data_IF_659127682737
#
_entry.id   IF_659127682737
#
_cell.length_a   1.000
_cell.length_b   1.000
_cell.length_c   1.000
_cell.angle_alpha   90.00
_cell.angle_beta   90.00
_cell.angle_gamma   90.00
#
_symmetry.space_group_name_H-M   'P 1'
#
loop_
_entity.id
_entity.type
_entity.pdbx_description
1 polymer ?
#
# COMPACT_ATOMS: atom_id res chain seq x y z
N UNK A 1 -1.92 -67.32 -22.29
CA UNK A 1 -0.87 -67.48 -22.45
C UNK A 1 -0.45 -67.65 -24.23
N UNK A 2 0.13 -67.96 -25.00
CA UNK A 2 0.98 -67.71 -25.96
C UNK A 2 0.67 -66.87 -27.16
N UNK A 3 0.84 -66.30 -27.93
CA UNK A 3 1.97 -66.60 -28.93
C UNK A 3 2.46 -67.20 -30.39
N UNK A 4 2.17 -67.43 -31.51
CA UNK A 4 2.58 -65.86 -32.13
C UNK A 4 2.47 -66.48 -33.61
N UNK A 5 2.27 -65.35 -34.70
CA UNK A 5 3.49 -64.14 -35.18
C UNK A 5 3.36 -63.74 -36.72
N UNK A 6 3.47 -62.69 -36.59
CA UNK A 6 3.55 -61.74 -37.97
C UNK A 6 3.07 -62.12 -39.28
N UNK A 7 3.59 -61.61 -40.84
CA UNK A 7 4.87 -61.12 -41.13
C UNK A 7 4.47 -59.51 -42.00
N UNK A 8 5.59 -59.06 -42.43
CA UNK A 8 6.06 -57.43 -43.03
C UNK A 8 5.02 -57.13 -43.85
N UNK A 9 4.95 -56.32 -44.65
CA UNK A 9 5.10 -55.72 -45.74
C UNK A 9 5.63 -54.16 -45.80
N UNK A 10 6.79 -54.30 -46.76
CA UNK A 10 7.48 -52.62 -47.08
C UNK A 10 7.28 -52.64 -48.88
N UNK A 11 6.75 -51.15 -48.74
CA UNK A 11 7.39 -51.16 -50.99
C UNK A 11 7.68 -49.75 -50.98
N UNK A 12 8.50 -49.49 -51.64
CA UNK A 12 9.34 -48.23 -52.53
C UNK A 12 8.76 -47.98 -53.79
N UNK A 13 9.18 -46.67 -53.66
CA UNK A 13 9.43 -46.11 -55.26
C UNK A 13 7.19 -45.37 -55.70
N UNK A 14 7.38 -43.93 -56.10
CA UNK A 14 8.47 -43.10 -57.20
C UNK A 14 8.15 -41.76 -56.93
N UNK A 15 9.56 -41.16 -57.98
CA UNK A 15 9.24 -39.84 -57.90
C UNK A 15 9.03 -38.96 -58.63
N UNK A 16 8.37 -37.79 -58.55
CA UNK A 16 8.19 -36.68 -59.64
C UNK A 16 8.18 -35.31 -58.94
N UNK A 17 8.59 -34.40 -59.62
CA UNK A 17 8.77 -33.10 -59.41
C UNK A 17 7.59 -31.84 -59.42
N UNK A 18 7.27 -30.90 -58.20
CA UNK A 18 6.64 -29.81 -58.36
C UNK A 18 5.73 -29.22 -59.40
N UNK A 19 4.72 -28.05 -59.30
CA UNK A 19 4.78 -26.68 -58.99
C UNK A 19 4.13 -26.46 -58.08
N UNK A 20 4.72 -25.73 -56.54
CA UNK A 20 4.26 -24.36 -56.05
C UNK A 20 2.91 -23.83 -56.63
N UNK A 21 2.08 -23.42 -55.28
CA UNK A 21 1.68 -21.87 -55.29
C UNK A 21 0.86 -22.14 -53.98
N UNK A 22 1.06 -20.89 -53.79
CA UNK A 22 0.96 -20.11 -52.25
C UNK A 22 -0.21 -20.44 -51.43
N UNK A 23 0.61 -20.81 -50.44
CA UNK A 23 -0.29 -20.52 -49.10
C UNK A 23 -1.16 -19.47 -48.35
N UNK A 24 -2.48 -19.25 -48.60
CA UNK A 24 -2.82 -17.80 -47.90
C UNK A 24 -3.38 -17.83 -46.32
N UNK A 25 -2.18 -17.10 -45.84
CA UNK A 25 -2.06 -16.94 -44.22
C UNK A 25 -3.92 -16.37 -43.57
N UNK A 26 -4.81 -17.23 -43.04
CA UNK A 26 -5.65 -16.64 -42.45
C UNK A 26 -5.06 -15.47 -40.95
N UNK A 27 -5.70 -14.02 -41.45
CA UNK A 27 -5.07 -12.97 -41.09
C UNK A 27 -6.27 -12.65 -39.89
N UNK A 28 -5.53 -13.35 -38.35
CA UNK A 28 -6.23 -13.39 -37.20
C UNK A 28 -6.27 -11.40 -36.80
N UNK A 29 -8.01 -11.51 -36.97
CA UNK A 29 -8.76 -10.47 -35.57
C UNK A 29 -8.19 -9.86 -34.66
N UNK A 30 -7.22 -8.86 -34.80
CA UNK A 30 -6.85 -8.03 -33.24
C UNK A 30 -7.88 -7.71 -32.64
N UNK A 31 -8.47 -8.47 -31.43
CA UNK A 31 -9.19 -7.51 -30.64
C UNK A 31 -8.51 -6.32 -30.17
N UNK A 32 -9.31 -5.34 -30.87
CA UNK A 32 -9.28 -4.23 -30.48
C UNK A 32 -9.41 -3.42 -29.16
N UNK A 33 -8.36 -3.40 -28.26
CA UNK A 33 -8.48 -2.95 -26.90
C UNK A 33 -9.27 -1.34 -26.97
N UNK A 34 -10.33 -1.59 -26.42
CA UNK A 34 -11.06 -0.09 -26.45
C UNK A 34 -10.62 0.40 -25.09
N UNK A 35 -9.64 1.64 -25.11
CA UNK A 35 -9.07 1.73 -23.82
C UNK A 35 -10.40 2.92 -23.47
N UNK A 36 -11.04 2.98 -22.75
CA UNK A 36 -12.17 3.43 -22.25
C UNK A 36 -11.69 4.58 -21.13
N UNK A 37 -11.04 5.91 -21.99
CA UNK A 37 -11.02 7.03 -20.93
C UNK A 37 -11.83 7.42 -19.79
N UNK A 38 -12.32 6.86 -19.13
CA UNK A 38 -13.36 7.66 -17.95
C UNK A 38 -12.83 8.84 -17.79
N UNK A 39 -13.36 9.99 -17.93
CA UNK A 39 -13.92 11.33 -17.93
C UNK A 39 -13.35 11.78 -16.71
N UNK A 40 -13.06 11.24 -15.33
CA UNK A 40 -12.82 11.82 -14.09
C UNK A 40 -11.33 12.35 -13.90
N UNK A 41 -10.98 13.62 -13.87
CA UNK A 41 -9.82 13.51 -13.74
C UNK A 41 -8.98 13.40 -12.33
N UNK A 42 -8.90 12.35 -11.72
CA UNK A 42 -8.53 11.63 -10.35
C UNK A 42 -7.10 12.10 -10.38
N UNK A 43 -6.61 13.12 -10.30
CA UNK A 43 -5.01 13.54 -9.71
C UNK A 43 -4.37 12.15 -8.71
N UNK A 44 -3.28 12.15 -9.31
CA UNK A 44 -2.48 10.95 -8.54
C UNK A 44 -1.85 11.55 -7.24
N UNK A 45 -1.58 11.47 -6.25
CA UNK A 45 -1.28 12.10 -4.85
C UNK A 45 0.43 12.10 -5.09
N UNK A 46 0.98 11.38 -6.43
CA UNK A 46 2.39 11.66 -6.52
C UNK A 46 2.75 12.64 -7.29
N UNK A 47 1.39 12.76 -8.12
CA UNK A 47 1.94 13.82 -9.20
C UNK A 47 1.41 15.23 -8.15
N UNK A 48 0.19 15.30 -7.56
CA UNK A 48 -0.20 16.27 -6.70
C UNK A 48 0.98 16.99 -5.50
N UNK A 49 2.42 16.02 -5.13
CA UNK A 49 3.43 16.13 -4.33
C UNK A 49 4.35 16.59 -5.35
N UNK A 50 4.49 16.20 -6.80
CA UNK A 50 5.80 16.61 -7.80
C UNK A 50 5.23 17.92 -8.21
N UNK A 51 3.84 18.02 -8.80
CA UNK A 51 3.18 19.55 -8.87
C UNK A 51 3.38 20.98 -7.65
N UNK A 52 4.26 20.10 -6.18
CA UNK A 52 3.70 21.33 -5.15
C UNK A 52 2.51 21.71 -4.90
N UNK A 53 1.73 20.79 -4.92
CA UNK A 53 -0.26 21.21 -4.68
C UNK A 53 -0.29 20.65 -3.45
N UNK A 54 0.35 19.37 -2.85
CA UNK A 54 0.40 19.07 -1.36
C UNK A 54 2.25 19.28 -0.64
N UNK A 55 1.82 20.24 -0.09
CA UNK A 55 3.50 20.73 0.69
C UNK A 55 4.22 19.15 1.61
N UNK A 56 5.04 19.11 0.71
CA UNK A 56 5.85 18.10 1.65
C UNK A 56 6.73 18.58 2.88
N UNK A 57 6.39 17.89 4.30
CA UNK A 57 6.17 18.20 5.52
C UNK A 57 7.34 16.95 5.99
N UNK A 58 8.97 17.06 5.91
CA UNK A 58 10.13 16.28 6.93
C UNK A 58 9.63 16.38 8.81
N UNK A 59 9.86 15.17 9.38
CA UNK A 59 9.72 14.74 10.28
C UNK A 59 10.06 16.06 11.27
N UNK A 60 11.47 16.05 10.84
CA UNK A 60 12.08 17.73 11.62
C UNK A 60 11.77 19.18 11.47
N UNK A 61 10.67 18.82 10.67
CA UNK A 61 9.62 20.69 10.64
C UNK A 61 8.14 20.34 10.99
N UNK A 62 7.99 18.84 11.25
CA UNK A 62 6.31 18.73 11.79
C UNK A 62 6.10 19.22 12.82
N UNK A 63 6.68 19.50 14.16
CA UNK A 63 6.01 20.15 15.20
C UNK A 63 6.23 21.77 14.99
N UNK A 64 7.34 22.23 13.92
CA UNK A 64 7.19 23.45 13.54
C UNK A 64 5.84 23.96 12.66
N UNK A 65 5.56 22.93 11.48
CA UNK A 65 3.96 23.15 10.84
C UNK A 65 3.48 22.85 11.92
N UNK A 66 3.11 21.70 13.00
CA UNK A 66 1.67 21.75 13.65
C UNK A 66 1.95 22.83 14.66
N UNK A 67 2.33 23.83 15.18
CA UNK A 67 2.59 24.88 16.19
C UNK A 67 2.97 26.14 15.14
N UNK A 68 3.63 26.34 14.59
CA UNK A 68 3.63 27.72 13.45
C UNK A 68 2.64 28.01 12.18
N UNK A 69 3.11 26.75 11.59
CA UNK A 69 2.22 26.94 10.62
C UNK A 69 0.71 26.70 10.72
N UNK A 70 0.48 25.88 11.97
CA UNK A 70 -1.03 25.64 12.13
C UNK A 70 -1.20 24.09 11.70
N UNK A 71 -1.04 23.04 11.18
CA UNK A 71 -1.27 22.37 10.65
C UNK A 71 -1.79 21.42 11.71
N UNK A 72 -2.61 20.54 11.29
CA UNK A 72 -3.60 19.86 12.01
C UNK A 72 -3.07 17.86 11.75
N UNK A 73 -2.58 17.63 12.57
CA UNK A 73 -2.09 16.09 12.21
C UNK A 73 -2.91 15.15 12.07
N UNK A 74 -3.09 14.93 10.62
CA UNK A 74 -4.24 13.58 10.54
C UNK A 74 -3.55 12.05 10.59
N UNK A 75 -3.43 11.27 11.64
CA UNK A 75 -2.60 10.22 11.59
C UNK A 75 -3.78 8.67 10.54
N UNK A 76 -3.24 8.65 9.68
CA UNK A 76 -4.33 7.59 8.68
C UNK A 76 -3.70 6.30 9.10
N UNK A 77 -3.26 5.58 9.82
CA UNK A 77 -2.43 4.32 10.60
C UNK A 77 -3.77 3.61 11.03
N UNK A 78 -3.77 2.59 10.53
CA UNK A 78 -5.17 1.71 11.37
C UNK A 78 -4.32 1.90 12.65
N UNK A 79 -5.83 1.00 13.55
CA UNK A 79 -6.00 1.24 14.63
C UNK A 79 -4.62 0.39 15.83
N UNK A 80 -3.98 -0.66 15.24
CA UNK A 80 -3.52 -1.37 15.86
C UNK A 80 -2.04 -0.98 16.40
N UNK A 81 -1.71 0.44 15.44
CA UNK A 81 -0.36 0.94 15.22
C UNK A 81 -0.07 1.95 15.62
N UNK A 82 -1.38 2.75 16.02
CA UNK A 82 -1.47 3.77 16.48
C UNK A 82 -2.08 3.83 18.37
N UNK A 83 -2.28 2.53 18.70
CA UNK A 83 -2.09 1.76 19.83
C UNK A 83 -0.61 1.68 20.66
N UNK A 84 0.31 1.22 19.59
CA UNK A 84 1.45 1.35 20.17
C UNK A 84 2.31 2.77 20.50
N UNK A 85 2.43 3.83 19.45
CA UNK A 85 2.80 5.13 19.81
C UNK A 85 1.99 6.24 18.67
N UNK A 86 1.74 7.28 19.31
CA UNK A 86 1.08 8.34 18.44
C UNK A 86 1.62 9.70 19.26
N UNK A 87 1.11 10.80 18.62
CA UNK A 87 1.40 12.28 18.52
C UNK A 87 0.08 12.77 19.50
N UNK A 88 0.36 13.06 20.51
CA UNK A 88 -0.50 13.56 21.69
C UNK A 88 -1.43 14.82 20.52
N UNK A 89 -2.67 15.04 20.51
CA UNK A 89 -3.79 15.90 20.14
C UNK A 89 -3.72 15.82 18.30
N UNK A 90 -3.11 14.27 18.33
CA UNK A 90 -3.23 14.30 16.67
C UNK A 90 -4.70 13.48 16.49
N UNK A 91 -5.24 14.02 15.49
CA UNK A 91 -7.03 13.31 15.12
C UNK A 91 -6.51 12.01 14.61
N UNK A 92 -7.23 11.10 13.98
CA UNK A 92 -6.69 9.67 14.05
C UNK A 92 -8.57 9.41 12.42
N UNK A 93 -8.37 8.98 11.67
CA UNK A 93 -9.12 8.26 10.69
C UNK A 93 -8.42 7.11 10.09
N UNK A 94 -8.72 6.38 10.26
CA UNK A 94 -7.83 4.87 9.64
C UNK A 94 -8.03 4.94 8.14
N UNK A 95 -7.28 4.74 6.84
CA UNK A 95 -7.49 4.91 5.38
C UNK A 95 -7.66 3.39 5.35
N UNK A 96 -6.73 2.27 5.92
CA UNK A 96 -6.99 0.93 5.86
C UNK A 96 -7.71 0.38 7.28
N UNK A 97 -8.22 -0.94 7.12
CA UNK A 97 -9.32 -1.37 8.30
C UNK A 97 -9.14 -3.01 7.99
N UNK A 98 -9.52 -3.40 9.14
CA UNK A 98 -9.43 -4.50 9.17
C UNK A 98 -10.19 -5.37 7.95
N UNK A 99 -10.13 -6.43 7.13
CA UNK A 99 -11.50 -6.84 6.18
C UNK A 99 -11.82 -7.76 7.14
N UNK A 100 -13.04 -7.90 7.53
CA UNK A 100 -14.28 -8.24 8.09
C UNK A 100 -14.60 -9.91 7.14
N UNK A 101 -14.27 -9.84 6.02
CA UNK A 101 -15.14 -10.74 4.71
C UNK A 101 -14.62 -12.38 5.23
N UNK A 102 -15.61 -12.88 5.48
CA UNK A 102 -15.10 -14.52 5.88
C UNK A 102 -15.52 -15.41 4.90
N UNK A 103 -15.76 -14.84 3.84
CA UNK A 103 -16.12 -15.55 3.03
C UNK A 103 -14.68 -17.28 2.49
N UNK A 104 -15.23 -18.24 2.32
CA UNK A 104 -14.11 -19.04 1.97
C UNK A 104 -12.40 -19.04 1.10
N UNK A 105 -12.90 -18.21 -0.32
CA UNK A 105 -11.73 -17.54 -0.80
C UNK A 105 -11.43 -16.31 0.23
N UNK A 106 -12.00 -15.51 0.74
CA UNK A 106 -11.36 -14.64 1.57
C UNK A 106 -10.14 -15.37 2.74
N UNK A 107 -11.03 -16.33 3.46
CA UNK A 107 -9.97 -16.92 4.67
C UNK A 107 -9.05 -17.80 3.98
N UNK A 108 -9.18 -17.97 2.88
CA UNK A 108 -7.84 -18.53 2.50
C UNK A 108 -6.76 -17.38 1.88
N UNK A 109 -7.20 -16.18 1.04
CA UNK A 109 -5.93 -15.25 1.13
C UNK A 109 -5.49 -14.71 2.38
N UNK A 110 -6.07 -14.83 3.66
CA UNK A 110 -5.76 -14.32 4.92
C UNK A 110 -4.91 -15.08 5.41
N UNK A 111 -5.38 -16.81 5.31
CA UNK A 111 -4.44 -17.39 5.78
C UNK A 111 -3.01 -17.53 4.85
N UNK A 112 -3.14 -17.31 3.78
CA UNK A 112 -1.75 -17.14 2.90
C UNK A 112 -1.08 -15.92 3.08
N UNK A 113 -2.03 -14.89 3.12
CA UNK A 113 -1.10 -13.78 3.86
C UNK A 113 -0.26 -13.53 5.16
N UNK A 114 -1.04 -14.33 5.90
CA UNK A 114 -0.25 -14.55 6.96
C UNK A 114 0.24 -15.37 7.85
N UNK A 115 0.90 -16.62 6.43
CA UNK A 115 2.06 -17.66 6.26
C UNK A 115 2.80 -16.87 5.87
N UNK A 116 2.69 -16.39 4.87
CA UNK A 116 4.02 -15.71 4.14
C UNK A 116 4.30 -14.01 4.36
N UNK A 117 3.90 -13.64 5.21
CA UNK A 117 4.35 -12.23 5.54
C UNK A 117 3.80 -11.58 6.86
N UNK A 118 2.05 -12.03 6.84
CA UNK A 118 1.98 -11.34 8.47
C UNK A 118 2.29 -11.91 9.52
N UNK A 119 2.81 -13.18 9.67
CA UNK A 119 3.14 -13.60 10.77
C UNK A 119 4.46 -12.90 11.04
N UNK A 120 5.37 -12.60 10.13
CA UNK A 120 7.01 -12.01 10.03
C UNK A 120 6.72 -10.32 10.46
N UNK A 121 5.46 -9.70 9.60
CA UNK A 121 5.93 -8.28 9.86
C UNK A 121 4.99 -7.40 10.71
N UNK A 122 3.87 -8.66 11.41
CA UNK A 122 2.48 -8.21 12.04
C UNK A 122 1.88 -7.64 11.40
N UNK A 123 2.04 -7.72 9.94
CA UNK A 123 0.75 -7.02 8.95
C UNK A 123 -0.84 -7.78 8.86
N UNK A 124 -1.73 -7.18 9.00
CA UNK A 124 -3.14 -7.77 9.29
C UNK A 124 -3.37 -7.60 8.15
N UNK A 125 -4.38 -8.34 7.38
CA UNK A 125 -4.74 -8.55 6.35
C UNK A 125 -6.37 -7.34 5.91
N UNK A 126 -5.78 -6.11 5.27
CA UNK A 126 -6.73 -4.86 5.63
C UNK A 126 -7.44 -4.66 4.15
N UNK A 127 -8.39 -3.83 4.12
CA UNK A 127 -9.24 -3.33 3.13
C UNK A 127 -9.09 -1.85 3.17
N UNK A 128 -10.04 -1.12 2.48
CA UNK A 128 -9.70 0.08 2.31
C UNK A 128 -10.97 0.85 2.97
N UNK A 129 -10.50 1.82 3.90
CA UNK A 129 -11.99 2.19 4.37
C UNK A 129 -13.06 3.13 3.06
N UNK A 130 -14.28 2.77 3.08
CA UNK A 130 -14.97 3.64 2.20
C UNK A 130 -15.27 4.74 2.82
N UNK A 131 -15.66 5.11 4.57
CA UNK A 131 -16.27 5.70 5.59
C UNK A 131 -14.75 7.13 4.82
N UNK A 132 -13.73 6.93 4.80
CA UNK A 132 -12.13 7.61 5.07
C UNK A 132 -12.97 9.13 4.97
N UNK A 133 -13.68 9.64 3.95
CA UNK A 133 -13.82 10.74 3.60
C UNK A 133 -14.94 11.16 4.80
N UNK A 134 -16.10 11.13 5.03
CA UNK A 134 -17.17 11.43 5.72
C UNK A 134 -16.32 11.49 6.89
N UNK A 135 -15.91 10.04 7.70
CA UNK A 135 -15.35 10.43 8.73
C UNK A 135 -13.88 11.49 9.03
N UNK A 136 -13.47 11.60 8.00
CA UNK A 136 -12.36 13.29 8.10
C UNK A 136 -13.10 14.38 8.23
N UNK A 137 -14.62 14.21 7.72
CA UNK A 137 -15.31 15.36 7.66
C UNK A 137 -15.95 15.77 8.82
N UNK A 138 -16.22 14.43 8.94
CA UNK A 138 -16.50 14.62 10.77
C UNK A 138 -15.46 15.10 11.98
N UNK A 139 -14.42 15.08 11.80
CA UNK A 139 -13.23 15.73 12.61
C UNK A 139 -12.72 16.74 11.97
N UNK A 140 -12.51 16.78 10.87
CA UNK A 140 -12.38 18.75 10.32
C UNK A 140 -13.35 18.77 9.30
N UNK A 141 -14.26 19.59 9.95
CA UNK A 141 -15.52 19.92 8.72
C UNK A 141 -14.65 21.20 7.85
N UNK A 142 -13.76 22.20 8.26
CA UNK A 142 -12.83 22.75 7.63
C UNK A 142 -12.46 22.39 6.52
N UNK A 143 -12.81 22.38 5.32
CA UNK A 143 -11.82 22.20 4.20
C UNK A 143 -10.90 22.85 3.88
N UNK A 144 -11.16 24.56 4.22
CA UNK A 144 -9.50 25.30 4.50
C UNK A 144 -8.41 24.69 5.18
N UNK A 145 -9.02 24.35 6.26
CA UNK A 145 -7.88 23.86 7.66
C UNK A 145 -6.57 23.13 7.11
N UNK A 146 -5.63 23.62 7.68
CA UNK A 146 -4.64 23.20 7.05
C UNK A 146 -4.00 21.38 8.00
N UNK A 147 -4.10 20.25 6.97
CA UNK A 147 -3.98 18.68 7.10
C UNK A 147 -2.68 18.41 6.93
N UNK A 148 -1.81 18.06 7.73
CA UNK A 148 -0.44 17.42 7.78
C UNK A 148 -0.89 15.76 7.58
N UNK A 149 -0.89 15.03 6.72
CA UNK A 149 -1.47 13.75 6.84
C UNK A 149 -0.08 12.66 7.11
N UNK A 150 -0.17 12.07 7.86
CA UNK A 150 0.79 11.02 8.42
C UNK A 150 0.22 9.74 8.53
N UNK A 151 1.45 8.90 8.26
CA UNK A 151 1.47 6.95 8.07
C UNK A 151 2.86 6.53 8.80
N UNK A 152 3.05 5.06 8.99
CA UNK A 152 4.07 4.80 9.20
C UNK A 152 5.28 5.04 7.63
N UNK A 153 5.14 5.17 7.03
CA UNK A 153 5.89 5.17 6.00
C UNK A 153 6.24 5.93 5.08
N UNK A 154 4.94 6.84 5.01
CA UNK A 154 4.51 8.31 4.54
C UNK A 154 3.81 7.15 2.90
N UNK A 155 3.96 6.23 2.36
CA UNK A 155 2.58 5.63 1.67
C UNK A 155 1.52 5.34 1.53
N UNK A 156 1.02 5.73 2.63
CA UNK A 156 -0.75 5.09 3.11
C UNK A 156 -1.04 6.68 3.15
N UNK A 157 -0.11 7.74 3.67
CA UNK A 157 -0.59 9.38 3.45
C UNK A 157 -0.55 9.96 2.66
N UNK A 158 -0.19 9.34 1.40
CA UNK A 158 0.50 9.87 0.29
C UNK A 158 -1.42 9.67 -0.92
N UNK A 159 -1.93 8.01 -0.49
CA UNK A 159 -3.55 7.76 -1.26
C UNK A 159 -4.32 8.80 -0.02
N UNK A 160 -3.99 8.72 0.61
CA UNK A 160 -5.47 9.38 1.49
C UNK A 160 -5.10 11.25 1.38
N UNK A 161 -4.04 11.57 1.09
CA UNK A 161 -3.92 12.85 0.90
C UNK A 161 -4.26 13.37 -0.36
N UNK A 162 -4.66 12.48 -1.60
CA UNK A 162 -5.52 12.52 -2.82
C UNK A 162 -6.68 12.18 -2.38
N UNK A 163 -7.52 11.02 -1.51
CA UNK A 163 -8.77 11.09 -1.34
C UNK A 163 -9.08 12.61 -0.83
N UNK A 164 -8.56 13.20 0.40
CA UNK A 164 -9.23 14.39 0.63
C UNK A 164 -9.00 15.59 -0.14
N UNK A 165 -8.01 15.83 -1.12
CA UNK A 165 -7.75 16.75 -2.06
C UNK A 165 -9.07 16.88 -2.83
N UNK A 166 -9.70 15.18 -3.44
CA UNK A 166 -10.46 15.23 -4.58
C UNK A 166 -11.71 15.43 -3.87
N UNK A 167 -11.68 15.46 -2.06
CA UNK A 167 -12.90 15.95 -1.42
C UNK A 167 -12.41 17.33 -1.43
N UNK A 168 -12.22 18.06 -1.81
CA UNK A 168 -12.33 19.20 -1.67
C UNK A 168 -11.21 19.75 -1.30
N UNK A 169 -10.39 18.76 0.27
CA UNK A 169 -9.28 19.85 0.76
C UNK A 169 -8.61 20.86 0.16
N UNK A 170 -7.83 21.91 0.38
CA UNK A 170 -6.85 22.27 -0.62
C UNK A 170 -5.44 22.55 0.49
N UNK A 171 -5.68 22.61 1.57
CA UNK A 171 -4.64 23.46 2.56
C UNK A 171 -3.78 21.75 2.98
N UNK A 172 -2.91 21.41 2.21
CA UNK A 172 -3.02 19.72 2.52
C UNK A 172 -0.85 19.51 2.22
N UNK A 173 -0.72 18.87 3.83
CA UNK A 173 0.41 18.76 3.90
C UNK A 173 0.91 17.46 4.11
N UNK A 174 1.59 16.37 3.89
CA UNK A 174 2.39 15.26 3.55
C UNK A 174 3.51 14.94 4.66
N UNK A 175 3.96 14.11 5.31
CA UNK A 175 4.86 13.86 6.21
C UNK A 175 5.71 13.01 5.25
N UNK A 176 7.06 13.02 5.16
CA UNK A 176 7.81 12.69 3.91
C UNK A 176 8.35 11.57 4.66
N UNK A 177 8.15 10.28 4.33
CA UNK A 177 8.64 9.23 4.86
C UNK A 177 7.92 8.72 5.73
N UNK A 178 6.95 9.57 6.82
CA UNK A 178 5.96 9.21 7.59
C UNK A 178 6.84 8.93 9.51
N UNK A 179 6.36 8.16 10.19
CA UNK A 179 6.64 8.28 11.48
C UNK A 179 7.94 7.36 11.55
N UNK A 180 8.14 6.43 10.50
CA UNK A 180 9.08 5.67 10.57
C UNK A 180 10.56 6.62 10.60
N UNK A 181 10.89 7.46 9.97
CA UNK A 181 11.53 8.40 10.02
C UNK A 181 11.50 9.59 11.06
N UNK A 182 11.17 9.43 12.08
CA UNK A 182 10.32 10.66 12.75
C UNK A 182 11.46 10.44 14.09
N UNK A 183 12.21 11.29 14.95
CA UNK A 183 13.21 11.08 15.83
C UNK A 183 12.08 11.22 17.09
N UNK A 184 12.45 10.81 18.78
CA UNK A 184 12.42 11.22 19.82
C UNK A 184 12.29 13.35 19.97
N UNK A 185 12.59 13.67 19.37
CA UNK A 185 12.60 15.40 19.46
C UNK A 185 11.66 15.91 18.16
N UNK A 186 11.06 15.12 17.00
CA UNK A 186 10.69 15.62 16.35
C UNK A 186 9.10 15.87 16.62
N UNK A 187 8.59 15.60 17.55
CA UNK A 187 6.88 15.91 18.05
C UNK A 187 7.34 16.03 19.23
N UNK A 188 6.30 16.89 19.98
CA UNK A 188 6.59 17.92 21.28
C UNK A 188 5.76 16.55 22.79
N UNK A 189 4.82 16.06 22.17
CA UNK A 189 4.58 14.62 23.20
C UNK A 189 4.26 13.57 22.07
N UNK A 190 4.16 12.59 22.85
CA UNK A 190 4.07 11.17 21.92
C UNK A 190 3.63 10.24 22.99
N UNK A 191 2.33 9.82 22.77
CA UNK A 191 1.56 8.90 24.01
C UNK A 191 1.67 7.41 23.36
N UNK A 192 1.95 6.22 24.07
CA UNK A 192 2.87 5.21 23.63
C UNK A 192 3.28 3.96 24.47
N UNK A 193 3.66 2.66 24.86
CA UNK A 193 4.38 2.01 24.71
C UNK A 193 5.52 1.62 24.22
N UNK A 194 5.42 2.21 22.94
CA UNK A 194 6.53 2.20 22.06
C UNK A 194 7.00 3.36 21.18
N UNK A 195 8.47 3.71 20.85
CA UNK A 195 8.99 4.78 19.95
C UNK A 195 7.80 4.78 18.62
N UNK A 196 7.68 6.07 18.46
CA UNK A 196 6.97 6.70 17.11
C UNK A 196 7.36 5.86 15.83
N UNK A 197 8.64 5.78 15.50
CA UNK A 197 9.70 4.83 14.42
C UNK A 197 9.07 3.57 14.45
N UNK A 198 9.22 2.89 15.52
CA UNK A 198 8.45 1.61 15.43
C UNK A 198 7.41 0.94 15.72
N UNK A 199 6.31 1.79 15.62
CA UNK A 199 4.95 1.11 15.85
C UNK A 199 4.24 0.77 14.67
N UNK A 200 4.88 0.17 13.62
CA UNK A 200 4.59 -0.29 12.56
C UNK A 200 5.10 -1.80 12.47
N UNK A 201 6.31 -1.68 13.18
CA UNK A 201 7.09 -2.89 13.39
C UNK A 201 6.18 -4.38 14.47
N UNK A 202 5.55 -5.19 13.78
CA UNK A 202 5.23 -5.93 14.53
C UNK A 202 5.53 -7.67 14.22
N UNK A 203 4.73 -8.77 14.71
CA UNK A 203 4.91 -10.21 14.59
C UNK A 203 6.23 -10.50 14.97
N UNK A 204 6.76 -11.11 14.53
CA UNK A 204 7.91 -12.40 14.31
C UNK A 204 9.53 -11.04 14.61
N UNK A 205 8.94 -10.23 13.42
CA UNK A 205 10.16 -9.28 13.21
C UNK A 205 10.61 -8.07 14.41
N UNK A 206 9.30 -8.01 15.55
CA UNK A 206 9.80 -7.16 16.63
C UNK A 206 10.35 -7.51 17.47
N UNK A 207 10.24 -9.06 17.62
CA UNK A 207 11.35 -9.20 18.83
C UNK A 207 12.68 -9.63 18.26
N UNK A 208 12.42 -9.99 17.15
CA UNK A 208 13.82 -10.20 16.63
C UNK A 208 14.53 -8.75 16.32
N UNK A 209 14.25 -7.37 16.34
CA UNK A 209 14.22 -6.10 16.54
C UNK A 209 14.76 -5.53 17.62
N UNK A 210 14.17 -6.17 18.85
CA UNK A 210 14.05 -5.85 20.41
C UNK A 210 15.55 -6.51 20.64
N UNK A 211 16.00 -8.17 19.91
CA UNK A 211 16.50 -9.01 20.44
C UNK A 211 17.79 -7.84 19.52
N UNK A 212 17.98 -7.43 18.57
CA UNK A 212 19.44 -7.21 18.02
C UNK A 212 19.19 -5.47 18.79
N UNK A 213 18.46 -4.67 19.43
CA UNK A 213 18.84 -3.89 20.14
C UNK A 213 19.57 -3.92 21.21
N UNK A 214 18.92 -4.75 21.77
CA UNK A 214 19.45 -5.32 23.30
C UNK A 214 21.03 -6.15 22.87
N UNK A 215 21.58 -6.86 21.80
CA UNK A 215 22.77 -7.15 21.60
C UNK A 215 23.82 -5.78 21.03
N UNK A 216 23.40 -4.93 20.41
CA UNK A 216 24.09 -3.36 20.36
C UNK A 216 23.69 -3.04 21.56
N UNK A 217 23.35 -3.02 22.39
CA UNK A 217 23.42 -2.58 23.48
C UNK A 217 24.84 -2.66 24.80
N UNK A 218 24.59 -4.02 24.51
CA UNK A 218 25.24 -5.12 25.26
C UNK A 218 27.14 -5.07 24.75
N UNK A 219 27.53 -4.90 23.09
CA UNK A 219 28.45 -4.30 22.41
C UNK A 219 28.75 -3.33 22.70
N UNK A 220 28.48 -2.85 23.58
CA UNK A 220 29.46 -1.06 24.07
C UNK A 220 29.96 -0.94 24.66
#
# INVERSE_FOLDING_TARGET
MATLNHPFKTSILNHKTQPNSKIRTLRTTRFGFITAKSSTTTSSAKQLIEVGTIKTIWPKDASIAMNSDGFTLLDVRPIWERKKAHVTGSLHVPMFVEDTDNSPITLLKKWVHFGYIGLWTGQYFTTLNPEFLSQVEMVIPGKDTKVLVACGEGLRSITAASKLYNGGYRNLGWLAGGFNRSKDDDFVVVEGKEKLQYATIGGASYYFFQLLIILQAVGK
#
